data_IF_299001240206
#
_entry.id   IF_299001240206
#
_cell.length_a   1.000
_cell.length_b   1.000
_cell.length_c   1.000
_cell.angle_alpha   90.00
_cell.angle_beta   90.00
_cell.angle_gamma   90.00
#
_symmetry.space_group_name_H-M   'P 1'
#
loop_
_entity.id
_entity.type
_entity.pdbx_description
1 polymer ?
#
# COMPACT_ATOMS: atom_id res chain seq x y z
N UNK A 1 -2.27 5.89 -22.30
CA UNK A 1 -3.11 6.38 -22.07
C UNK A 1 -2.87 5.80 -20.60
N UNK A 2 -3.53 6.30 -19.07
CA UNK A 2 -3.09 5.83 -18.13
C UNK A 2 -3.79 4.46 -18.15
N UNK A 3 -4.18 3.40 -17.19
CA UNK A 3 -4.69 2.27 -17.22
C UNK A 3 -4.99 1.81 -15.78
N UNK A 4 -4.19 2.30 -15.05
CA UNK A 4 -4.60 1.93 -13.39
C UNK A 4 -4.67 3.51 -12.59
N UNK A 5 -5.47 3.70 -12.04
CA UNK A 5 -5.83 4.10 -11.26
C UNK A 5 -6.13 4.00 -9.68
N UNK A 6 -5.45 4.81 -8.59
CA UNK A 6 -5.21 4.66 -7.62
C UNK A 6 -6.92 5.79 -7.16
N UNK A 7 -7.38 4.94 -6.21
CA UNK A 7 -9.03 5.52 -6.13
C UNK A 7 -8.72 6.37 -4.57
N UNK A 8 -8.03 7.13 -3.93
CA UNK A 8 -7.59 7.62 -2.70
C UNK A 8 -6.22 6.72 -2.26
N UNK A 9 -5.62 7.54 -1.81
CA UNK A 9 -4.31 7.58 -0.34
C UNK A 9 -4.66 7.37 0.81
N UNK A 10 -4.04 6.63 1.52
CA UNK A 10 -4.13 6.32 2.70
C UNK A 10 -5.49 6.80 3.72
N UNK A 11 -6.62 6.93 2.84
CA UNK A 11 -8.28 7.52 3.59
C UNK A 11 -8.34 6.07 4.71
N UNK A 12 -8.11 4.88 4.81
CA UNK A 12 -8.20 4.89 5.71
C UNK A 12 -7.77 5.16 7.91
N UNK A 13 -5.94 5.86 7.01
CA UNK A 13 -5.75 6.55 7.91
C UNK A 13 -6.25 8.24 8.58
N UNK A 14 -7.11 8.50 7.87
CA UNK A 14 -7.38 9.62 8.36
C UNK A 14 -8.08 9.87 9.52
N UNK A 15 -7.56 10.61 10.05
CA UNK A 15 -8.15 11.09 11.84
C UNK A 15 -9.74 11.16 12.26
N UNK A 16 -10.48 11.48 11.28
CA UNK A 16 -11.84 10.71 11.08
C UNK A 16 -12.40 9.60 11.21
N UNK A 17 -11.22 8.62 10.65
CA UNK A 17 -11.48 7.18 9.67
C UNK A 17 -10.92 6.19 10.84
N UNK A 18 -9.78 6.31 11.21
CA UNK A 18 -9.51 5.42 12.57
C UNK A 18 -9.51 5.87 13.75
N UNK A 19 -10.04 5.75 14.25
CA UNK A 19 -10.08 6.27 16.30
C UNK A 19 -9.09 6.20 16.92
N UNK A 20 -7.75 5.64 16.76
CA UNK A 20 -6.30 5.75 17.53
C UNK A 20 -5.64 5.41 16.52
N UNK A 21 -4.61 6.35 15.74
CA UNK A 21 -3.69 6.13 14.91
C UNK A 21 -2.73 5.17 15.28
N UNK A 22 -2.34 5.00 16.49
CA UNK A 22 -1.21 3.85 16.80
C UNK A 22 -1.94 2.66 16.82
N UNK A 23 -3.36 2.49 15.90
CA UNK A 23 -3.65 0.87 15.90
C UNK A 23 -3.00 0.73 14.79
N UNK A 24 -2.87 -0.29 14.32
CA UNK A 24 -2.32 -1.04 12.97
C UNK A 24 -3.38 -1.85 12.40
N UNK A 25 -4.55 -1.22 12.48
CA UNK A 25 -5.92 -1.39 11.56
C UNK A 25 -6.38 -3.06 11.25
N UNK A 26 -5.84 -4.06 12.23
CA UNK A 26 -6.13 -5.46 11.70
C UNK A 26 -7.73 -5.56 12.01
N UNK A 27 -8.33 -4.87 12.98
CA UNK A 27 -9.76 -4.89 13.15
C UNK A 27 -10.71 -4.02 12.38
N UNK A 28 -12.08 -4.49 11.82
CA UNK A 28 -12.90 -3.06 11.87
C UNK A 28 -13.42 -2.29 12.87
N UNK A 29 -13.48 -2.34 14.22
CA UNK A 29 -13.80 -2.26 15.28
C UNK A 29 -12.79 -0.65 15.64
N UNK A 30 -11.24 -0.58 14.96
CA UNK A 30 -10.36 -0.06 15.01
C UNK A 30 -10.44 1.93 13.87
N UNK A 31 -11.78 1.54 13.24
CA UNK A 31 -12.34 2.20 13.05
C UNK A 31 -13.64 3.09 13.02
N UNK A 32 -14.13 4.37 12.78
CA UNK A 32 -15.33 4.92 13.41
C UNK A 32 -16.37 4.50 12.58
N UNK A 33 -17.44 4.13 13.00
CA UNK A 33 -18.36 3.30 12.89
C UNK A 33 -19.51 4.38 11.62
N UNK A 34 -19.47 5.66 12.23
CA UNK A 34 -20.02 7.05 12.12
C UNK A 34 -19.72 7.57 10.47
N UNK A 35 -18.22 7.34 10.22
CA UNK A 35 -17.83 7.88 9.52
C UNK A 35 -17.25 7.26 8.40
N UNK A 36 -17.51 5.78 8.32
CA UNK A 36 -17.67 4.59 7.66
C UNK A 36 -17.91 4.48 6.10
N UNK A 37 -19.63 4.96 6.38
CA UNK A 37 -20.19 5.42 5.03
C UNK A 37 -20.25 6.37 4.38
N UNK A 38 -19.02 6.85 4.71
CA UNK A 38 -18.51 8.47 3.79
C UNK A 38 -17.00 8.00 2.75
N UNK A 39 -16.00 7.28 4.36
CA UNK A 39 -15.70 6.71 3.38
C UNK A 39 -15.95 5.21 2.07
N UNK A 40 -16.94 4.70 2.49
CA UNK A 40 -16.97 3.69 1.39
C UNK A 40 -17.83 4.18 0.09
N UNK A 41 -18.38 5.41 0.93
CA UNK A 41 -19.01 6.07 -0.10
C UNK A 41 -18.36 7.19 -1.37
N UNK A 42 -17.19 7.50 -0.57
CA UNK A 42 -16.36 8.57 -1.72
C UNK A 42 -15.00 7.38 -2.45
N UNK A 43 -14.83 6.01 -2.14
CA UNK A 43 -13.79 5.08 -2.42
C UNK A 43 -14.82 4.78 -3.74
N UNK A 44 -16.40 4.23 -3.67
CA UNK A 44 -16.71 3.74 -4.76
C UNK A 44 -16.99 4.98 -5.93
N UNK A 45 -17.45 6.10 -5.17
CA UNK A 45 -17.64 7.28 -6.09
C UNK A 45 -16.40 7.36 -7.26
N UNK A 46 -15.50 7.35 -6.36
CA UNK A 46 -14.05 7.71 -6.79
C UNK A 46 -13.95 6.27 -8.18
N UNK A 47 -14.38 5.02 -7.89
CA UNK A 47 -13.99 3.90 -8.62
C UNK A 47 -15.11 4.06 -9.67
N UNK A 48 -16.07 4.36 -9.21
CA UNK A 48 -17.35 4.57 -10.39
C UNK A 48 -17.10 5.92 -11.47
N UNK A 49 -16.57 7.10 -10.81
CA UNK A 49 -16.03 8.26 -11.74
C UNK A 49 -15.18 7.96 -12.83
N UNK A 50 -14.63 6.77 -12.54
CA UNK A 50 -13.18 6.62 -13.60
C UNK A 50 -13.73 5.64 -14.89
N UNK A 51 -14.76 4.49 -13.92
CA UNK A 51 -15.41 3.40 -14.70
C UNK A 51 -16.24 3.94 -15.57
N UNK A 52 -17.03 5.51 -15.28
CA UNK A 52 -17.86 6.07 -16.11
C UNK A 52 -17.26 6.58 -18.06
N UNK A 53 -15.91 6.77 -17.34
CA UNK A 53 -15.75 7.34 -18.83
C UNK A 53 -14.64 6.43 -19.28
N UNK A 54 -13.65 5.46 -18.31
CA UNK A 54 -12.77 4.59 -18.98
C UNK A 54 -13.35 2.95 -18.28
N UNK A 55 -14.35 2.36 -18.34
CA UNK A 55 -14.94 0.71 -18.47
C UNK A 55 -14.34 0.18 -18.01
N UNK A 56 -12.67 0.33 -19.00
CA UNK A 56 -11.40 -1.31 -19.05
C UNK A 56 -10.49 -0.33 -17.86
N UNK A 57 -10.74 0.92 -17.54
CA UNK A 57 -9.12 0.92 -16.21
C UNK A 57 -9.09 -0.27 -15.46
N UNK A 58 -8.02 -0.07 -14.39
CA UNK A 58 -8.33 -0.86 -13.30
C UNK A 58 -7.74 0.48 -12.40
N UNK A 59 -9.03 0.25 -11.28
CA UNK A 59 -9.28 0.92 -10.02
C UNK A 59 -8.59 0.25 -8.74
N UNK A 60 -7.50 0.58 -7.98
CA UNK A 60 -7.34 0.08 -6.47
C UNK A 60 -7.68 1.29 -5.69
N UNK A 61 -8.17 0.34 -4.53
CA UNK A 61 -7.59 1.86 -3.63
C UNK A 61 -6.75 1.37 -2.13
N UNK A 62 -5.81 2.50 -1.72
CA UNK A 62 -4.89 2.37 -0.78
C UNK A 62 -5.22 2.31 0.52
N UNK A 63 -4.08 1.05 0.94
CA UNK A 63 -4.30 0.86 2.69
C UNK A 63 -3.14 0.93 3.32
N UNK A 64 -2.86 0.77 4.34
CA UNK A 64 -1.26 1.19 4.96
C UNK A 64 -1.56 0.10 6.03
N UNK A 65 -0.12 0.02 7.07
CA UNK A 65 0.17 -0.49 8.34
C UNK A 65 -0.84 -1.90 7.68
N UNK A 66 -1.19 -2.49 8.59
CA UNK A 66 -2.16 -3.74 8.77
C UNK A 66 -3.82 -3.25 8.66
N UNK A 67 -3.73 -2.58 7.34
CA UNK A 67 -5.34 -2.37 7.21
C UNK A 67 -6.41 -3.59 7.29
N UNK A 68 -6.27 -4.75 7.30
CA UNK A 68 -6.73 -5.58 6.67
C UNK A 68 -8.17 -5.67 7.46
N UNK A 69 -8.23 -4.91 8.48
CA UNK A 69 -9.66 -4.82 9.07
C UNK A 69 -10.52 -4.02 7.86
N UNK A 70 -10.29 -2.93 7.31
CA UNK A 70 -10.45 -1.66 6.66
C UNK A 70 -10.78 -2.24 5.50
N UNK A 71 -9.99 -2.99 4.47
CA UNK A 71 -10.55 -3.76 3.75
C UNK A 71 -11.03 -4.88 3.65
N UNK A 72 -11.27 -6.00 4.69
CA UNK A 72 -11.69 -6.80 4.39
C UNK A 72 -13.68 -6.05 4.33
N UNK A 73 -13.54 -5.25 5.33
CA UNK A 73 -14.83 -4.43 6.17
C UNK A 73 -15.58 -3.83 4.58
N UNK A 74 -14.98 -3.30 4.06
CA UNK A 74 -15.24 -2.64 2.42
C UNK A 74 -15.21 -3.42 1.81
N UNK A 75 -14.74 -4.83 1.70
CA UNK A 75 -14.65 -5.87 0.43
C UNK A 75 -16.13 -6.47 1.36
N UNK A 76 -16.36 -6.41 1.86
CA UNK A 76 -17.46 -7.49 2.57
C UNK A 76 -18.70 -6.79 2.67
N UNK A 77 -18.96 -5.59 2.47
CA UNK A 77 -20.05 -4.26 3.01
C UNK A 77 -20.59 -4.48 4.40
N UNK A 78 -19.15 -4.77 5.53
CA UNK A 78 -19.66 -4.74 6.87
C UNK A 78 -18.99 -3.42 7.46
N UNK A 79 -19.73 -2.67 8.50
CA UNK A 79 -19.93 -1.48 9.29
C UNK A 79 -18.40 -2.35 10.24
N UNK A 80 -17.55 -1.26 11.09
CA UNK A 80 -16.77 -1.14 12.15
C UNK A 80 -17.82 -2.37 13.64
N UNK A 81 -18.86 -1.66 13.60
CA UNK A 81 -19.93 -2.56 14.50
C UNK A 81 -20.09 -3.83 14.33
N UNK A 82 -19.86 -4.25 13.25
CA UNK A 82 -20.44 -5.49 12.94
C UNK A 82 -21.50 -6.01 11.94
N UNK A 83 -22.35 -4.99 11.96
CA UNK A 83 -23.02 -4.78 11.28
C UNK A 83 -23.26 -5.22 9.83
N UNK A 84 -24.10 -5.55 8.65
CA UNK A 84 -23.62 -6.10 7.30
C UNK A 84 -24.58 -5.53 6.24
N UNK A 85 -24.81 -6.01 5.11
CA UNK A 85 -25.64 -5.38 4.33
C UNK A 85 -25.59 -4.33 3.45
N UNK A 86 -24.16 -3.40 3.43
CA UNK A 86 -24.18 -2.67 3.06
C UNK A 86 -23.44 -2.48 1.66
N UNK A 87 -23.43 -1.83 0.92
CA UNK A 87 -22.53 -1.74 -0.10
C UNK A 87 -21.16 -2.28 0.11
N UNK A 88 -20.55 -3.17 -1.03
CA UNK A 88 -19.60 -3.27 -1.06
C UNK A 88 -18.86 -2.71 -1.78
N UNK A 89 -17.78 -2.23 -2.24
CA UNK A 89 -16.21 -2.02 -2.26
C UNK A 89 -15.67 -2.87 -3.40
N UNK A 90 -15.53 -3.09 -4.46
CA UNK A 90 -14.79 -3.85 -5.52
C UNK A 90 -13.64 -3.26 -6.20
N UNK A 91 -12.55 -3.42 -6.27
CA UNK A 91 -11.32 -3.09 -6.78
C UNK A 91 -10.95 -3.88 -7.79
N UNK A 92 -9.94 -3.68 -8.73
CA UNK A 92 -9.36 -4.54 -10.07
C UNK A 92 -7.78 -4.41 -9.03
N UNK A 93 -7.48 -4.10 -8.27
CA UNK A 93 -5.90 -4.43 -8.04
C UNK A 93 -5.81 -3.93 -6.41
N UNK A 94 -5.11 -4.57 -5.72
CA UNK A 94 -5.04 -4.63 -4.41
C UNK A 94 -3.74 -3.41 -4.28
N UNK A 95 -4.26 -1.76 -3.36
CA UNK A 95 -2.54 -1.35 -3.59
C UNK A 95 -2.16 -1.06 -2.30
N UNK A 96 -1.43 -0.82 -1.61
CA UNK A 96 -1.19 -1.08 -0.13
C UNK A 96 0.37 0.05 0.09
N UNK A 97 0.66 0.50 1.39
CA UNK A 97 1.90 1.25 1.90
C UNK A 97 2.41 0.70 2.60
N UNK A 98 3.59 0.03 2.53
CA UNK A 98 4.41 -0.57 3.85
C UNK A 98 6.25 0.31 3.66
N UNK A 99 5.96 0.89 4.99
CA UNK A 99 7.56 2.21 5.34
C UNK A 99 8.29 0.36 6.40
N UNK A 100 9.49 1.07 6.21
CA UNK A 100 9.97 0.13 7.17
C UNK A 100 9.65 -0.01 9.07
N UNK A 101 9.28 0.83 9.10
CA UNK A 101 8.50 1.31 10.90
C UNK A 101 7.09 0.59 10.64
N UNK A 102 6.51 -0.26 9.62
CA UNK A 102 5.24 -0.79 9.92
C UNK A 102 5.80 -2.07 9.66
N UNK A 103 7.01 -2.63 9.57
CA UNK A 103 7.22 -4.66 9.90
C UNK A 103 7.30 -4.81 8.21
N UNK A 104 7.51 -5.76 8.28
CA UNK A 104 7.74 -6.85 6.68
C UNK A 104 6.41 -6.91 6.56
N UNK A 105 5.97 -6.69 4.82
CA UNK A 105 4.66 -6.73 4.37
C UNK A 105 4.74 -8.17 4.12
N UNK A 106 5.87 -9.30 4.33
CA UNK A 106 5.95 -10.86 4.14
C UNK A 106 5.32 -11.64 5.65
N UNK A 107 5.54 -10.56 6.37
CA UNK A 107 5.56 -11.18 7.64
C UNK A 107 4.73 -9.77 8.56
N UNK A 108 3.51 -9.71 8.60
CA UNK A 108 3.02 -8.60 9.28
C UNK A 108 2.25 -8.70 10.79
N UNK A 109 2.98 -8.27 11.76
CA UNK A 109 2.04 -8.52 12.81
C UNK A 109 0.71 -8.29 13.19
N UNK A 110 0.32 -8.94 14.12
CA UNK A 110 -1.17 -8.16 14.57
C UNK A 110 -1.05 -6.90 15.42
N UNK A 111 -0.03 -6.27 15.50
CA UNK A 111 0.03 -5.03 16.04
C UNK A 111 1.00 -4.19 14.84
N UNK A 112 1.11 -4.64 13.89
CA UNK A 112 2.23 -4.10 13.06
C UNK A 112 3.54 -4.69 13.11
N UNK A 113 3.93 -5.38 13.47
CA UNK A 113 5.45 -5.84 14.38
C UNK A 113 5.63 -6.92 14.75
N UNK A 114 4.49 -7.53 15.54
CA UNK A 114 4.93 -9.12 15.67
C UNK A 114 4.78 -10.19 15.08
N UNK A 115 4.86 -11.31 15.63
CA UNK A 115 4.62 -12.50 14.38
C UNK A 115 3.50 -12.62 13.44
N UNK A 116 4.20 -12.60 12.85
CA UNK A 116 2.89 -12.12 11.64
C UNK A 116 2.51 -13.14 10.14
N UNK A 117 1.55 -12.44 9.49
CA UNK A 117 1.07 -12.93 8.30
C UNK A 117 1.65 -12.42 6.76
N UNK A 118 1.81 -13.19 5.66
CA UNK A 118 1.82 -13.03 4.55
C UNK A 118 0.69 -11.69 3.94
N UNK A 119 1.12 -10.52 3.76
CA UNK A 119 -0.13 -9.83 3.35
C UNK A 119 0.07 -10.28 1.85
N UNK A 120 0.47 -10.04 1.23
CA UNK A 120 0.48 -10.18 -0.39
C UNK A 120 -0.55 -11.50 -0.28
N UNK A 121 0.10 -13.04 -0.05
CA UNK A 121 -0.68 -13.92 0.35
C UNK A 121 -2.21 -14.49 0.52
N UNK A 122 -2.44 -13.27 1.61
CA UNK A 122 -3.35 -13.14 2.56
C UNK A 122 -4.77 -12.00 1.29
N UNK A 123 -4.32 -10.96 0.88
CA UNK A 123 -4.94 -10.57 -0.15
C UNK A 123 -5.34 -11.07 -1.53
N UNK A 124 -4.82 -11.84 -1.94
CA UNK A 124 -4.54 -12.93 -2.93
C UNK A 124 -5.54 -13.87 -2.47
N UNK A 125 -5.77 -14.92 -1.91
CA UNK A 125 -6.43 -15.36 -1.60
C UNK A 125 -7.82 -14.97 -1.29
N UNK A 126 -7.90 -13.72 0.10
CA UNK A 126 -9.12 -12.94 0.28
C UNK A 126 -9.87 -11.98 -0.68
N UNK A 127 -9.30 -11.33 -1.77
CA UNK A 127 -9.65 -10.80 -2.67
C UNK A 127 -9.63 -11.03 -4.28
N UNK A 128 -8.22 -11.83 -4.60
CA UNK A 128 -8.13 -12.60 -6.01
C UNK A 128 -7.93 -12.00 -6.73
N UNK A 129 -7.53 -10.69 -6.47
CA UNK A 129 -6.46 -9.31 -7.38
C UNK A 129 -5.48 -9.17 -7.56
N UNK A 130 -4.80 -8.44 -8.50
CA UNK A 130 -3.43 -8.23 -8.16
C UNK A 130 -3.36 -7.50 -7.17
N UNK A 131 -1.68 -7.40 -6.76
CA UNK A 131 -1.16 -6.79 -5.49
C UNK A 131 -0.16 -5.91 -5.87
N UNK A 132 -0.15 -4.68 -5.50
CA UNK A 132 0.86 -3.30 -5.72
C UNK A 132 1.07 -2.93 -4.12
N UNK A 133 2.35 -2.94 -4.32
CA UNK A 133 2.77 -1.66 -3.34
C UNK A 133 3.15 -0.58 -3.81
N UNK A 134 2.23 0.72 -3.84
CA UNK A 134 2.19 1.72 -3.98
C UNK A 134 3.32 2.72 -3.83
N UNK A 135 3.75 2.33 -2.04
CA UNK A 135 4.56 3.40 -1.92
C UNK A 135 5.42 2.46 -0.85
N UNK A 136 6.59 2.73 -0.64
CA UNK A 136 7.93 1.96 0.24
C UNK A 136 9.01 2.57 0.38
N UNK A 137 9.45 2.50 1.92
CA UNK A 137 10.71 3.08 2.15
C UNK A 137 11.42 3.02 3.35
N UNK A 138 12.17 3.26 3.86
CA UNK A 138 12.69 3.03 5.26
C UNK A 138 12.65 4.43 5.89
N UNK A 139 12.64 4.81 7.25
CA UNK A 139 12.46 6.15 7.52
C UNK A 139 13.48 7.55 6.98
N UNK A 140 12.86 8.69 7.45
CA UNK A 140 13.54 9.60 6.53
C UNK A 140 15.38 9.81 7.52
N UNK A 141 15.31 9.57 9.17
CA UNK A 141 16.51 9.38 10.02
C UNK A 141 17.44 8.67 9.40
N UNK A 142 17.63 7.87 8.64
CA UNK A 142 18.28 6.60 8.27
C UNK A 142 19.04 7.19 7.21
N UNK A 143 20.33 6.97 7.33
CA UNK A 143 21.52 7.36 6.79
C UNK A 143 21.78 6.99 4.99
N UNK A 144 22.31 7.95 4.39
CA UNK A 144 22.34 7.52 2.74
C UNK A 144 22.52 5.50 2.63
N UNK A 145 23.76 5.09 3.25
CA UNK A 145 24.05 3.82 3.31
C UNK A 145 23.15 2.85 3.66
N UNK A 146 22.28 3.25 5.01
CA UNK A 146 21.62 2.61 5.33
C UNK A 146 20.20 2.29 4.15
N UNK A 147 19.82 3.16 3.44
CA UNK A 147 19.06 3.45 2.73
C UNK A 147 19.18 2.76 1.26
N UNK A 148 20.64 2.51 0.70
CA UNK A 148 20.60 1.62 -0.24
C UNK A 148 21.08 0.57 0.35
N UNK A 149 21.33 0.18 1.32
CA UNK A 149 21.17 -1.30 1.13
C UNK A 149 19.76 -1.87 1.78
N UNK A 150 18.98 -1.07 2.64
CA UNK A 150 17.33 -1.27 2.49
C UNK A 150 16.55 -1.50 0.88
N UNK A 151 17.02 -0.38 0.38
CA UNK A 151 16.57 -0.56 -1.21
C UNK A 151 16.68 -2.27 -2.12
N UNK A 152 18.25 -2.19 -1.91
CA UNK A 152 18.92 -3.15 -2.71
C UNK A 152 17.95 -4.54 -2.12
N UNK A 153 17.89 -4.93 -0.52
CA UNK A 153 17.62 -5.58 -0.16
C UNK A 153 15.87 -5.64 -0.45
N UNK A 154 15.18 -4.93 -0.25
CA UNK A 154 13.40 -4.88 -0.27
C UNK A 154 13.48 -5.23 -1.59
N UNK A 155 13.66 -4.40 -2.59
CA UNK A 155 14.03 -4.59 -3.80
C UNK A 155 13.72 -6.04 -4.10
N UNK A 156 15.21 -6.94 -3.99
CA UNK A 156 15.24 -8.30 -3.61
C UNK A 156 14.13 -9.07 -3.91
N UNK A 157 13.56 -8.96 -2.31
CA UNK A 157 12.74 -10.01 -1.48
C UNK A 157 11.34 -9.39 -2.25
N UNK A 158 11.13 -8.41 -3.10
CA UNK A 158 9.97 -8.28 -4.04
C UNK A 158 9.69 -8.49 -5.31
N UNK A 159 11.66 -8.79 -5.58
CA UNK A 159 11.81 -10.05 -6.89
C UNK A 159 11.31 -11.16 -7.05
N UNK A 160 11.99 -11.42 -5.75
CA UNK A 160 11.63 -13.00 -5.98
C UNK A 160 10.60 -13.58 -5.35
N UNK A 161 9.28 -12.90 -4.48
CA UNK A 161 8.01 -12.83 -4.33
C UNK A 161 7.23 -12.79 -5.61
N UNK A 162 7.65 -12.05 -6.51
CA UNK A 162 6.69 -10.97 -7.81
C UNK A 162 5.53 -12.33 -8.01
N UNK A 163 5.80 -13.23 -8.19
CA UNK A 163 5.88 -14.78 -9.33
C UNK A 163 4.14 -15.52 -8.02
N UNK A 164 4.91 -15.80 -7.15
CA UNK A 164 4.02 -16.28 -6.06
C UNK A 164 3.50 -15.58 -5.18
N UNK A 165 3.53 -14.47 -5.32
CA UNK A 165 2.26 -13.70 -4.53
C UNK A 165 1.49 -12.27 -4.76
N UNK A 166 1.50 -12.68 -5.90
CA UNK A 166 0.99 -12.13 -7.47
C UNK A 166 1.10 -10.38 -7.39
N UNK A 167 2.31 -9.85 -6.93
CA UNK A 167 2.83 -9.07 -6.61
C UNK A 167 2.92 -7.99 -8.26
N UNK A 168 2.46 -7.38 -8.68
CA UNK A 168 2.29 -6.48 -10.28
C UNK A 168 3.26 -5.82 -10.39
N UNK A 169 3.51 -4.92 -9.28
CA UNK A 169 4.36 -3.81 -9.24
C UNK A 169 5.05 -3.17 -8.18
N UNK A 170 5.91 -2.57 -7.47
CA UNK A 170 6.16 -1.88 -6.26
C UNK A 170 6.38 0.06 -7.15
N UNK A 171 6.34 0.56 -5.96
CA UNK A 171 7.22 1.89 -6.17
C UNK A 171 7.59 2.50 -5.31
N UNK A 172 8.71 3.04 -5.10
CA UNK A 172 9.68 3.56 -4.08
C UNK A 172 9.41 5.02 -4.12
N UNK A 173 8.92 5.62 -2.10
CA UNK A 173 8.75 6.72 -2.11
C UNK A 173 10.17 6.64 -2.05
N UNK A 174 10.51 7.96 -2.29
CA UNK A 174 9.96 9.09 -3.19
C UNK A 174 11.13 9.36 -3.74
N UNK A 175 11.15 9.67 -5.62
CA UNK A 175 11.85 10.37 -6.21
C UNK A 175 13.16 11.03 -5.66
N UNK A 176 11.80 12.44 -5.60
CA UNK A 176 12.79 13.77 -5.03
C UNK A 176 11.93 14.26 -3.95
N UNK A 177 12.30 14.31 -2.44
CA UNK A 177 11.50 15.41 -1.68
C UNK A 177 11.82 16.57 -1.31
N UNK A 178 12.83 17.22 -1.98
CA UNK A 178 13.40 18.51 -2.01
C UNK A 178 14.63 18.55 -1.09
N UNK A 179 14.65 17.76 -0.58
CA UNK A 179 15.52 17.50 0.51
C UNK A 179 16.62 16.26 0.64
N UNK A 180 17.36 15.75 1.13
CA UNK A 180 18.01 14.26 1.52
C UNK A 180 17.55 13.22 2.54
N UNK A 181 16.38 13.95 2.32
CA UNK A 181 15.57 12.76 3.98
C UNK A 181 14.95 11.37 2.94
N UNK A 182 14.11 11.72 2.04
CA UNK A 182 13.59 10.33 1.32
C UNK A 182 13.81 10.30 0.44
N UNK A 183 13.89 11.26 -0.76
CA UNK A 183 14.40 11.48 -1.83
C UNK A 183 15.70 9.93 -2.71
N UNK A 184 15.90 9.79 -3.53
CA UNK A 184 16.75 9.26 -3.97
C UNK A 184 17.45 10.50 -5.27
N UNK A 185 16.67 11.29 -5.31
CA UNK A 185 16.92 12.63 -6.48
C UNK A 185 16.65 13.89 -5.24
N UNK A 186 17.81 15.11 -5.57
CA UNK A 186 17.48 16.31 -5.22
C UNK A 186 17.72 17.36 -5.48
N UNK A 187 16.32 18.11 -6.65
CA UNK A 187 16.87 19.22 -7.52
C UNK A 187 17.17 18.71 -8.71
N UNK A 188 17.12 17.63 -9.22
CA UNK A 188 17.63 16.60 -10.27
C UNK A 188 18.80 16.06 -10.28
N UNK A 189 19.68 16.48 -8.66
CA UNK A 189 20.87 15.73 -8.54
C UNK A 189 21.25 14.33 -8.01
N UNK A 190 21.48 13.92 -8.16
CA UNK A 190 21.15 11.99 -7.67
C UNK A 190 22.04 11.91 -5.95
N UNK A 191 21.47 11.33 -5.78
CA UNK A 191 21.88 10.68 -3.80
C UNK A 191 22.59 9.61 -4.27
N UNK A 192 23.71 9.80 -3.88
CA UNK A 192 24.22 8.15 -3.60
C UNK A 192 24.47 8.15 -2.27
N UNK A 193 24.50 6.50 -1.78
CA UNK A 193 24.27 5.63 -2.86
C UNK A 193 22.93 4.92 -3.00
N UNK A 194 22.03 5.82 -2.58
CA UNK A 194 20.47 5.59 -2.74
C UNK A 194 20.07 5.46 -3.95
N UNK A 195 20.39 5.89 -4.77
CA UNK A 195 20.10 6.34 -6.26
C UNK A 195 20.68 5.15 -7.22
N UNK A 196 21.95 4.78 -6.99
CA UNK A 196 22.32 3.86 -7.83
C UNK A 196 22.38 2.34 -7.01
N UNK A 197 21.86 2.90 -6.24
CA UNK A 197 21.27 1.11 -5.62
C UNK A 197 19.65 0.97 -6.35
N UNK A 198 18.76 1.82 -6.67
CA UNK A 198 17.53 1.85 -7.38
C UNK A 198 17.88 1.13 -8.43
N UNK A 199 18.63 2.34 -8.87
CA UNK A 199 18.66 2.36 -10.82
C UNK A 199 19.56 1.10 -11.11
N UNK A 200 20.55 0.37 -10.33
CA UNK A 200 21.83 -0.78 -10.56
C UNK A 200 20.19 -2.35 -10.49
N UNK A 201 19.69 -1.99 -9.57
CA UNK A 201 19.00 -2.82 -9.01
C UNK A 201 17.86 -3.40 -10.36
N UNK A 202 17.40 -2.20 -10.80
CA UNK A 202 15.95 -2.16 -11.48
C UNK A 202 16.52 -2.15 -12.75
N UNK A 203 17.24 -2.35 -13.44
CA UNK A 203 17.87 -2.41 -14.32
C UNK A 203 18.54 -3.36 -14.81
N UNK A 204 19.33 -4.73 -13.87
CA UNK A 204 19.67 -5.66 -13.58
C UNK A 204 18.49 -6.98 -13.36
N UNK A 205 17.10 -6.40 -12.86
CA UNK A 205 16.05 -7.06 -12.73
C UNK A 205 15.05 -6.99 -13.84
N UNK A 206 15.09 -6.71 -14.77
CA UNK A 206 13.65 -6.71 -15.23
C UNK A 206 12.80 -7.66 -15.35
N UNK A 207 11.51 -7.76 -15.14
CA UNK A 207 10.67 -8.46 -15.14
C UNK A 207 10.23 -9.16 -16.80
N UNK A 208 11.10 -11.08 -16.54
CA UNK A 208 10.74 -11.43 -18.27
C UNK A 208 9.56 -12.69 -18.08
#
# INVERSE_FOLDING_TARGET
>A
GVTIYECGNELTRDGAIILDSTNAGTKALDFNNTNWPVLRGATRGMIDGVKSVQPAAKCGINFCVNDVGAADALWEGTQPDGSSGYSKVRWDITTWHNYEAYGDIFNLGTDGAGPGFDLPIYCKARYGVPFIITEWNTGPEQTEAYRANYITTKLGQYYQARKTHNIQSVMYYVLDSGNNTFGIMMNGTQINPSYSAFTSFTGSNPDK
#
